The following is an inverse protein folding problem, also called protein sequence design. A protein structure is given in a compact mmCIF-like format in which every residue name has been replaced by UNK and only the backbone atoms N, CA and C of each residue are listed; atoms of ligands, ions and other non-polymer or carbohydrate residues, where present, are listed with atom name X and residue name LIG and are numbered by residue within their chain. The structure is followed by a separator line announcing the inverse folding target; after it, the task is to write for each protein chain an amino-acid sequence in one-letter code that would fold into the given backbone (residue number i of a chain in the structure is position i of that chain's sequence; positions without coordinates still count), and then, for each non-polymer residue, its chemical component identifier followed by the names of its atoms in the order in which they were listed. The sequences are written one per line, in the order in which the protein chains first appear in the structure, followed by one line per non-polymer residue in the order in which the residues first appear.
data_IF_525520349672
#
_entry.id   IF_525520349672
#
_cell.length_a   1.000
_cell.length_b   1.000
_cell.length_c   1.000
_cell.angle_alpha   90.00
_cell.angle_beta   90.00
_cell.angle_gamma   90.00
#
_symmetry.space_group_name_H-M   'P 1'
#
loop_
_entity.id
_entity.type
_entity.pdbx_description
1 polymer ?
#
# COMPACT_ATOMS: atom_id res chain seq x y z
N UNK A 1 52.77 -29.03 18.10
CA UNK A 1 53.00 -28.40 16.98
C UNK A 1 51.74 -28.50 15.62
N UNK A 2 51.77 -29.69 15.73
CA UNK A 2 50.56 -29.93 14.13
C UNK A 2 48.88 -29.85 14.61
N UNK A 3 48.74 -29.79 15.65
CA UNK A 3 47.07 -29.59 16.45
C UNK A 3 46.84 -27.90 16.08
N UNK A 4 47.70 -26.94 15.85
CA UNK A 4 47.06 -25.34 16.01
C UNK A 4 46.95 -25.34 14.53
N UNK A 5 47.86 -25.96 13.64
CA UNK A 5 47.58 -25.71 12.03
C UNK A 5 46.46 -26.18 11.64
N UNK A 6 45.85 -27.02 12.22
CA UNK A 6 44.45 -27.99 11.84
C UNK A 6 42.95 -27.10 12.17
N UNK A 7 43.45 -26.19 13.28
CA UNK A 7 42.44 -25.41 13.98
C UNK A 7 42.52 -24.13 13.22
N UNK A 8 43.36 -23.50 12.77
CA UNK A 8 43.43 -22.38 11.59
C UNK A 8 42.96 -21.89 10.58
N UNK A 9 42.97 -23.43 9.55
CA UNK A 9 42.40 -23.93 8.33
C UNK A 9 41.01 -24.19 8.44
N UNK A 10 40.52 -24.83 9.58
CA UNK A 10 39.08 -24.71 9.81
C UNK A 10 38.06 -23.20 9.81
N UNK A 11 39.09 -22.82 11.02
CA UNK A 11 38.19 -21.27 10.94
C UNK A 11 38.23 -20.19 10.11
N UNK A 12 39.11 -20.57 9.55
CA UNK A 12 39.87 -19.65 7.70
C UNK A 12 38.45 -20.44 6.75
N UNK A 13 38.47 -21.23 6.35
CA UNK A 13 37.32 -21.74 5.82
C UNK A 13 35.83 -21.89 6.38
N UNK A 14 35.78 -21.61 7.86
CA UNK A 14 34.11 -21.59 7.83
C UNK A 14 33.91 -19.79 7.64
N UNK A 15 35.03 -18.96 7.40
CA UNK A 15 34.75 -17.37 7.73
C UNK A 15 34.28 -17.52 5.73
N UNK A 16 35.38 -17.97 5.41
CA UNK A 16 35.23 -17.51 3.87
C UNK A 16 33.80 -18.40 3.33
N UNK A 17 33.19 -19.04 4.07
CA UNK A 17 32.10 -19.97 3.71
C UNK A 17 30.93 -18.71 4.35
N UNK A 18 31.09 -18.55 5.65
CA UNK A 18 30.52 -17.39 5.81
C UNK A 18 29.97 -16.31 5.28
N UNK A 19 31.37 -15.67 4.98
CA UNK A 19 31.21 -14.21 4.36
C UNK A 19 30.77 -14.38 2.28
N UNK A 20 31.15 -15.29 1.50
CA UNK A 20 30.24 -16.07 0.74
C UNK A 20 28.97 -16.50 0.67
N UNK A 21 28.45 -16.64 1.39
CA UNK A 21 26.86 -17.10 1.48
C UNK A 21 25.78 -15.63 2.01
N UNK A 22 26.58 -14.62 2.90
CA UNK A 22 26.24 -13.34 3.43
C UNK A 22 26.34 -12.55 2.52
N UNK A 23 27.30 -12.81 1.44
CA UNK A 23 27.17 -11.67 0.25
C UNK A 23 25.96 -12.19 -0.76
N UNK A 24 26.02 -13.61 -0.90
CA UNK A 24 24.75 -14.24 -1.62
C UNK A 24 23.53 -14.25 -1.21
N UNK A 25 22.99 -13.84 0.01
CA UNK A 25 21.97 -13.46 0.77
C UNK A 25 21.99 -12.15 0.48
N UNK A 26 22.84 -10.97 0.90
CA UNK A 26 22.51 -9.54 0.51
C UNK A 26 21.89 -9.19 -0.83
N UNK A 27 22.54 -9.74 -2.14
CA UNK A 27 22.00 -9.83 -3.04
C UNK A 27 20.75 -10.57 -3.22
N UNK A 28 20.69 -11.55 -3.11
CA UNK A 28 19.52 -12.24 -3.13
C UNK A 28 18.33 -10.62 -2.40
N UNK A 29 18.55 -10.60 -1.43
CA UNK A 29 17.73 -9.83 -0.73
C UNK A 29 17.19 -8.48 -1.18
N UNK A 30 18.33 -7.64 -2.20
CA UNK A 30 18.13 -6.51 -2.81
C UNK A 30 17.48 -6.88 -4.35
N UNK A 31 17.62 -8.14 -4.32
CA UNK A 31 16.67 -8.32 -5.98
C UNK A 31 15.41 -9.05 -5.79
N UNK A 32 15.04 -9.29 -4.48
CA UNK A 32 13.20 -9.78 -4.10
C UNK A 32 13.35 -8.52 -3.48
N UNK A 33 13.81 -7.66 -3.43
CA UNK A 33 12.95 -6.02 -2.58
C UNK A 33 12.74 -5.09 -4.15
N UNK A 34 13.67 -5.31 -5.09
CA UNK A 34 13.28 -4.68 -6.55
C UNK A 34 12.21 -4.73 -7.28
N UNK A 35 12.10 -6.76 -6.88
CA UNK A 35 10.42 -7.50 -7.47
C UNK A 35 9.54 -7.04 -6.74
N UNK A 36 9.56 -6.65 -5.63
CA UNK A 36 8.08 -6.01 -4.70
C UNK A 36 8.35 -5.13 -5.10
N UNK A 37 8.71 -3.75 -4.99
CA UNK A 37 8.72 -2.55 -5.27
C UNK A 37 8.31 -2.52 -6.84
N UNK A 38 8.80 -3.14 -8.25
CA UNK A 38 8.30 -4.01 -9.31
C UNK A 38 6.46 -4.15 -9.63
N UNK A 39 6.74 -5.56 -8.60
CA UNK A 39 5.55 -5.89 -8.72
C UNK A 39 4.17 -4.77 -7.94
N UNK A 40 4.86 -3.99 -7.33
CA UNK A 40 3.81 -3.02 -6.47
C UNK A 40 3.71 -2.12 -7.89
N UNK A 41 4.39 -1.77 -8.45
CA UNK A 41 3.99 -0.36 -9.44
C UNK A 41 3.52 -0.95 -10.70
N UNK A 42 3.83 -2.12 -11.31
CA UNK A 42 3.04 -2.95 -11.91
C UNK A 42 1.38 -2.67 -11.72
N UNK A 43 1.20 -3.67 -10.22
CA UNK A 43 -0.16 -3.60 -9.46
C UNK A 43 -1.04 -2.28 -9.57
N UNK A 44 -0.12 -0.92 -9.54
CA UNK A 44 -0.93 0.26 -9.53
C UNK A 44 -0.84 0.88 -10.72
N UNK A 45 -0.24 0.42 -11.78
CA UNK A 45 -0.47 0.98 -13.38
C UNK A 45 -1.62 -0.10 -14.03
N UNK A 46 -1.62 -0.99 -13.62
CA UNK A 46 -2.82 -1.76 -13.75
C UNK A 46 -4.23 -1.77 -13.48
N UNK A 47 -3.84 -1.10 -12.36
CA UNK A 47 -5.22 -0.38 -11.03
C UNK A 47 -5.87 0.56 -12.57
N UNK A 48 -4.96 1.62 -12.68
CA UNK A 48 -4.65 2.85 -13.46
C UNK A 48 -5.69 2.61 -15.05
N UNK A 49 -4.88 1.89 -15.53
CA UNK A 49 -5.44 1.06 -17.12
C UNK A 49 -6.65 0.74 -16.99
N UNK A 50 -7.03 -0.23 -15.86
CA UNK A 50 -8.43 -1.24 -15.57
C UNK A 50 -9.37 0.10 -15.78
N UNK A 51 -8.93 1.44 -14.12
CA UNK A 51 -9.83 1.59 -14.05
C UNK A 51 -10.66 2.77 -15.08
N UNK A 52 -9.52 3.42 -16.34
CA UNK A 52 -9.98 3.68 -17.43
C UNK A 52 -10.82 3.05 -18.14
N UNK A 53 -10.26 1.64 -18.81
CA UNK A 53 -11.06 0.90 -19.18
C UNK A 53 -13.00 0.69 -18.87
N UNK A 54 -12.98 0.83 -17.45
CA UNK A 54 -14.41 0.72 -16.55
C UNK A 54 -15.03 1.99 -16.98
N UNK A 55 -14.43 3.20 -16.58
CA UNK A 55 -15.48 4.57 -17.13
C UNK A 55 -15.31 4.68 -18.57
N UNK A 56 -15.24 3.70 -18.89
CA UNK A 56 -15.62 3.48 -20.24
C UNK A 56 -16.67 3.24 -20.80
N UNK A 57 -17.13 2.38 -19.94
CA UNK A 57 -18.47 1.40 -19.91
C UNK A 57 -19.61 2.24 -19.48
N UNK A 58 -20.92 1.86 -20.35
CA UNK A 58 -22.45 2.55 -20.39
C UNK A 58 -22.25 3.10 -18.58
N UNK A 59 -22.76 3.98 -18.37
CA UNK A 59 -23.61 4.24 -17.41
C UNK A 59 -25.11 4.07 -17.14
N UNK A 60 -25.72 3.52 -17.99
CA UNK A 60 -27.18 2.97 -17.98
C UNK A 60 -27.87 4.63 -18.61
N UNK A 61 -29.06 4.59 -18.41
CA UNK A 61 -29.77 5.36 -18.43
C UNK A 61 -30.35 6.76 -17.81
N UNK A 62 -31.09 7.70 -18.47
CA UNK A 62 -30.98 8.93 -17.70
C UNK A 62 -31.29 9.32 -15.58
N UNK A 63 -32.14 8.30 -15.20
CA UNK A 63 -32.19 7.56 -14.38
C UNK A 63 -31.44 7.21 -13.42
N UNK A 64 -30.95 6.24 -14.73
CA UNK A 64 -29.95 5.87 -13.54
C UNK A 64 -28.94 6.65 -12.98
N UNK A 65 -28.20 7.06 -14.06
CA UNK A 65 -27.28 8.77 -13.86
C UNK A 65 -27.88 9.56 -12.83
N UNK A 66 -28.90 10.31 -13.14
CA UNK A 66 -29.46 10.85 -12.05
C UNK A 66 -29.11 10.20 -10.49
N UNK A 67 -30.11 8.92 -9.95
CA UNK A 67 -29.12 8.30 -9.24
C UNK A 67 -27.93 8.70 -8.70
N UNK A 68 -27.09 7.91 -9.50
CA UNK A 68 -25.67 7.80 -9.38
C UNK A 68 -25.00 9.06 -9.16
N UNK A 69 -25.49 10.52 -9.96
CA UNK A 69 -24.92 11.33 -9.08
C UNK A 69 -25.15 12.53 -8.10
N UNK A 70 -26.37 11.79 -7.36
CA UNK A 70 -26.86 12.11 -5.89
C UNK A 70 -25.85 11.03 -4.60
N UNK A 71 -25.37 10.00 -5.16
CA UNK A 71 -24.83 9.06 -4.62
C UNK A 71 -23.32 9.38 -4.20
N UNK A 72 -23.10 10.32 -6.18
CA UNK A 72 -21.35 10.37 -6.22
C UNK A 72 -21.52 11.65 -5.10
N UNK A 73 -22.56 12.68 -5.15
CA UNK A 73 -22.66 13.69 -4.00
C UNK A 73 -22.33 13.46 -2.70
N UNK A 74 -23.03 12.79 -2.05
CA UNK A 74 -23.26 12.18 -0.65
C UNK A 74 -21.67 11.88 -0.44
N UNK A 75 -21.42 10.65 -1.12
CA UNK A 75 -19.97 9.98 -1.06
C UNK A 75 -18.90 11.22 -1.15
N UNK A 76 -18.84 12.18 -2.07
CA UNK A 76 -18.28 13.30 -1.89
C UNK A 76 -18.32 13.78 -0.98
N UNK A 77 -19.21 14.43 -0.56
CA UNK A 77 -19.53 15.20 0.99
C UNK A 77 -18.88 14.42 2.22
N UNK A 78 -19.17 13.22 2.20
CA UNK A 78 -18.55 12.34 3.19
C UNK A 78 -16.60 12.35 3.40
N UNK A 79 -16.52 11.76 2.26
CA UNK A 79 -14.66 11.61 1.97
C UNK A 79 -14.55 13.16 2.54
N UNK A 80 -15.30 14.18 1.76
CA UNK A 80 -13.89 15.36 1.96
C UNK A 80 -14.15 15.58 3.80
N UNK A 81 -15.32 15.05 4.51
CA UNK A 81 -15.20 15.75 6.09
C UNK A 81 -14.36 14.52 6.78
N UNK A 82 -14.55 13.30 6.22
CA UNK A 82 -13.59 12.45 6.97
C UNK A 82 -12.45 12.63 6.87
N UNK A 83 -12.24 12.60 5.61
CA UNK A 83 -10.65 12.80 5.09
C UNK A 83 -9.87 14.17 6.11
N UNK A 84 -10.71 15.18 6.14
CA UNK A 84 -10.53 16.46 7.41
C UNK A 84 -9.98 15.92 8.31
N UNK A 85 -10.93 15.41 8.83
CA UNK A 85 -10.69 14.79 10.19
C UNK A 85 -9.72 13.97 10.22
N UNK A 86 -9.14 13.40 9.28
CA UNK A 86 -8.32 12.61 9.92
C UNK A 86 -6.82 12.88 9.61
N UNK A 87 -6.87 13.79 8.80
CA UNK A 87 -6.40 14.38 8.62
C UNK A 87 -5.14 15.45 9.75
N UNK A 88 -6.37 16.14 10.51
CA UNK A 88 -6.02 16.68 11.87
C UNK A 88 -5.64 15.58 12.75
N UNK A 89 -6.24 14.61 13.21
CA UNK A 89 -5.77 13.55 14.13
C UNK A 89 -4.20 12.83 13.33
N UNK A 90 -3.88 12.89 12.25
CA UNK A 90 -3.07 12.36 11.76
C UNK A 90 -1.54 13.27 11.91
N UNK A 91 -1.86 14.47 12.02
CA UNK A 91 -1.01 15.93 11.90
C UNK A 91 -0.45 15.93 13.71
N UNK A 92 -1.52 15.80 14.38
CA UNK A 92 -0.89 15.74 16.04
C UNK A 92 -0.13 14.24 15.99
N UNK A 93 -0.70 13.54 15.50
CA UNK A 93 0.04 11.72 15.74
C UNK A 93 1.64 11.65 15.34
N UNK A 94 1.36 12.55 13.64
CA UNK A 94 2.35 12.38 13.76
C UNK A 94 3.75 13.11 13.96
N UNK A 95 3.42 14.83 14.74
CA UNK A 95 4.20 15.18 15.64
C UNK A 95 4.47 14.57 16.64
N UNK A 96 3.54 13.98 17.41
CA UNK A 96 4.17 13.40 18.72
C UNK A 96 4.84 11.61 18.43
N UNK A 97 4.60 11.28 17.34
CA UNK A 97 5.83 10.44 16.83
C UNK A 97 7.26 10.79 16.87
N UNK A 98 7.40 11.68 15.88
CA UNK A 98 8.35 12.64 16.04
C UNK A 98 9.50 13.19 17.01
N UNK A 99 8.27 13.30 18.16
CA UNK A 99 8.80 13.90 19.46
C UNK A 99 9.43 12.78 20.37
N UNK A 100 8.98 11.11 19.95
CA UNK A 100 9.30 10.15 20.99
C UNK A 100 9.20 8.97 20.26
N UNK A 101 9.61 8.70 19.06
CA UNK A 101 10.11 7.71 18.48
C UNK A 101 11.15 8.65 17.52
N UNK A 102 11.05 9.81 17.36
CA UNK A 102 12.39 9.97 16.24
C UNK A 102 11.38 10.26 14.84
N UNK A 103 12.47 11.40 14.34
CA UNK A 103 12.02 11.35 12.47
C UNK A 103 11.89 10.62 11.93
N UNK A 104 12.28 9.40 11.59
CA UNK A 104 12.28 8.09 10.58
C UNK A 104 10.58 7.63 10.91
N UNK A 105 10.68 7.44 12.57
CA UNK A 105 9.37 6.70 12.49
C UNK A 105 7.95 7.18 11.92
N UNK A 106 7.87 8.60 12.23
CA UNK A 106 6.67 9.94 11.92
C UNK A 106 7.10 9.76 10.57
N UNK A 107 8.23 9.67 9.26
CA UNK A 107 8.10 9.60 8.27
C UNK A 107 7.40 8.25 8.25
N UNK A 108 7.78 7.29 8.39
CA UNK A 108 6.94 5.77 8.20
C UNK A 108 5.30 6.33 8.41
N UNK A 109 5.19 6.87 9.21
CA UNK A 109 4.00 6.86 9.90
C UNK A 109 3.12 7.73 8.79
N UNK A 110 3.72 8.82 8.17
CA UNK A 110 3.17 9.69 7.02
C UNK A 110 2.77 9.00 6.01
N UNK A 111 4.16 7.99 5.25
CA UNK A 111 4.37 7.44 4.30
C UNK A 111 3.03 6.42 4.37
N UNK A 112 2.90 5.54 5.47
CA UNK A 112 1.59 4.46 5.85
C UNK A 112 0.48 5.50 5.55
N UNK A 113 0.14 6.43 6.19
CA UNK A 113 -0.99 6.98 6.46
C UNK A 113 -1.98 7.92 4.76
N UNK A 114 -0.48 8.51 4.27
CA UNK A 114 -0.71 8.77 2.75
C UNK A 114 -1.19 7.93 1.60
N UNK A 115 -0.45 6.66 1.78
CA UNK A 115 -0.40 5.82 0.86
C UNK A 115 -1.63 5.20 0.92
N UNK A 116 -2.52 4.82 2.55
CA UNK A 116 -3.30 3.94 2.44
C UNK A 116 -4.43 5.06 2.11
N UNK A 117 -4.53 6.37 2.69
CA UNK A 117 -5.34 7.09 2.57
C UNK A 117 -5.41 7.21 0.95
N UNK A 118 -4.64 7.09 0.17
CA UNK A 118 -4.72 7.26 -1.36
C UNK A 118 -5.57 6.29 -1.92
N UNK A 119 -5.44 4.87 -1.48
CA UNK A 119 -5.91 3.60 -1.96
C UNK A 119 -7.18 3.93 -1.53
N UNK A 120 -7.58 4.19 -0.17
CA UNK A 120 -8.89 4.43 0.12
C UNK A 120 -9.60 5.15 -0.88
N UNK A 121 -9.44 6.39 -0.83
CA UNK A 121 -9.89 7.67 -1.05
C UNK A 121 -10.07 7.29 -2.73
N UNK A 122 -9.63 6.47 -3.65
CA UNK A 122 -9.19 6.36 -5.21
C UNK A 122 -10.10 4.93 -5.28
N UNK A 123 -10.27 4.06 -4.43
CA UNK A 123 -11.20 2.83 -4.62
C UNK A 123 -12.59 3.07 -4.29
N UNK A 124 -12.90 4.34 -3.29
CA UNK A 124 -13.96 4.99 -3.30
C UNK A 124 -14.59 5.20 -4.32
N UNK A 125 -14.01 6.41 -5.09
CA UNK A 125 -14.76 7.41 -5.91
C UNK A 125 -14.99 6.43 -7.16
N UNK A 126 -13.18 4.84 -6.96
CA UNK A 126 -13.97 3.71 -8.28
C UNK A 126 -15.25 3.44 -8.24
N UNK A 127 -15.38 2.72 -7.06
CA UNK A 127 -16.55 1.96 -6.79
C UNK A 127 -17.81 2.71 -7.06
N UNK A 128 -17.93 3.73 -5.90
CA UNK A 128 -19.19 4.88 -6.54
C UNK A 128 -19.68 4.95 -8.23
N UNK A 129 -18.63 5.00 -8.90
CA UNK A 129 -18.83 5.55 -10.32
C UNK A 129 -18.91 4.11 -11.00
N UNK A 130 -18.54 3.10 -10.93
CA UNK A 130 -18.59 1.11 -10.97
C UNK A 130 -19.94 1.19 -10.81
N UNK A 131 -20.35 1.65 -9.73
CA UNK A 131 -21.82 1.08 -9.36
C UNK A 131 -23.00 0.36 -10.37
N UNK A 132 -23.24 2.18 -10.91
CA UNK A 132 -24.20 2.58 -11.90
C UNK A 132 -23.66 1.59 -13.10
N UNK A 133 -22.23 0.97 -13.59
CA UNK A 133 -22.06 0.40 -14.64
C UNK A 133 -22.60 -1.09 -14.19
N UNK A 134 -22.05 -0.96 -13.26
CA UNK A 134 -22.49 -2.71 -13.11
C UNK A 134 -23.90 -2.93 -12.92
N UNK A 135 -25.10 -2.09 -12.32
CA UNK A 135 -26.08 -2.18 -12.22
C UNK A 135 -26.85 -2.01 -13.99
N UNK A 136 -26.49 -1.35 -14.75
CA UNK A 136 -26.31 -1.16 -16.51
C UNK A 136 -26.09 -2.80 -16.57
N UNK A 137 -24.90 -2.85 -16.43
CA UNK A 137 -24.61 -4.37 -16.93
C UNK A 137 -25.54 -5.40 -16.68
N UNK A 138 -25.66 -5.42 -15.45
CA UNK A 138 -26.87 -6.30 -15.01
C UNK A 138 -27.79 -6.29 -15.52
N UNK A 139 -28.48 -5.33 -15.55
CA UNK A 139 -29.59 -5.89 -16.51
C UNK A 139 -29.86 -5.89 -17.93
N UNK A 140 -28.89 -6.05 -18.55
CA UNK A 140 -28.50 -7.10 -19.79
C UNK A 140 -28.15 -8.37 -19.55
N UNK A 141 -27.05 -8.85 -18.33
CA UNK A 141 -27.15 -10.09 -18.26
C UNK A 141 -26.73 -10.43 -16.55
N UNK A 142 -26.83 -11.34 -15.93
CA UNK A 142 -26.03 -11.47 -14.52
C UNK A 142 -24.50 -11.56 -14.73
N UNK A 143 -24.08 -12.13 -15.31
CA UNK A 143 -22.84 -12.68 -16.16
C UNK A 143 -21.92 -11.22 -16.10
N UNK A 144 -22.23 -10.46 -16.88
CA UNK A 144 -22.49 -8.97 -17.12
C UNK A 144 -21.89 -8.33 -16.02
N UNK A 145 -22.93 -7.86 -15.47
CA UNK A 145 -22.86 -7.52 -14.48
C UNK A 145 -21.61 -7.68 -13.37
N UNK A 146 -21.76 -9.62 -13.06
CA UNK A 146 -20.77 -9.80 -11.89
C UNK A 146 -19.29 -9.63 -12.56
N UNK A 147 -19.11 -9.58 -13.63
CA UNK A 147 -17.59 -9.36 -14.54
C UNK A 147 -17.15 -7.97 -14.33
N UNK A 148 -18.04 -6.68 -14.39
CA UNK A 148 -18.13 -5.59 -13.76
C UNK A 148 -17.86 -5.39 -12.53
N UNK A 149 -18.85 -5.69 -11.62
CA UNK A 149 -18.31 -5.95 -10.09
C UNK A 149 -16.94 -6.60 -9.78
N UNK A 150 -16.15 -7.43 -10.30
CA UNK A 150 -15.74 -7.93 -9.81
C UNK A 150 -14.14 -7.44 -10.46
N UNK A 151 -14.39 -6.91 -11.81
CA UNK A 151 -13.40 -5.59 -11.84
C UNK A 151 -12.93 -4.54 -10.97
N UNK A 152 -14.03 -4.16 -10.80
CA UNK A 152 -14.04 -2.62 -9.78
C UNK A 152 -14.02 -2.78 -8.31
N UNK A 153 -13.79 -4.46 -7.95
CA UNK A 153 -13.08 -4.62 -6.58
C UNK A 153 -12.15 -5.42 -6.53
N UNK A 154 -11.14 -5.79 -7.77
CA UNK A 154 -10.00 -5.92 -7.95
C UNK A 154 -8.86 -4.83 -8.22
N UNK A 155 -9.31 -3.78 -9.41
CA UNK A 155 -8.82 -2.38 -9.32
C UNK A 155 -8.85 -2.05 -7.35
N UNK A 156 -9.38 -1.86 -7.34
CA UNK A 156 -9.52 -1.46 -5.45
C UNK A 156 -8.19 -2.25 -4.72
N UNK A 157 -8.45 -3.64 -4.91
CA UNK A 157 -7.26 -4.72 -3.98
C UNK A 157 -6.13 -4.36 -4.70
N UNK A 158 -5.60 -4.14 -6.10
CA UNK A 158 -4.45 -3.60 -6.68
C UNK A 158 -3.71 -2.66 -6.27
N UNK A 159 -4.70 -1.54 -6.10
CA UNK A 159 -4.19 -0.14 -5.84
C UNK A 159 -3.45 -0.27 -4.01
N UNK A 160 -4.90 -1.34 -3.38
CA UNK A 160 -4.20 -1.28 -1.58
C UNK A 160 -2.34 -1.83 -1.79
N UNK A 161 -2.66 -3.34 -2.50
CA UNK A 161 -1.62 -4.07 -2.77
C UNK A 161 -0.27 -3.78 -3.45
N UNK A 162 -0.63 -2.75 -4.15
CA UNK A 162 0.59 -1.92 -4.59
C UNK A 162 1.12 -0.93 -3.75
N UNK A 163 0.33 -0.54 -3.59
CA UNK A 163 0.71 1.09 -2.64
C UNK A 163 1.74 0.30 -0.86
N UNK A 164 0.86 -0.83 -0.74
CA UNK A 164 1.38 -1.25 0.07
C UNK A 164 3.16 -2.27 -0.17
N UNK A 165 3.21 -2.61 -1.25
CA UNK A 165 4.48 -2.90 -1.35
C UNK A 165 5.50 -2.00 -2.19
N UNK A 166 4.92 -1.21 -2.41
CA UNK A 166 5.48 0.26 -2.97
C UNK A 166 6.11 0.90 -1.68
N UNK A 167 5.33 0.93 -0.34
CA UNK A 167 5.29 1.79 0.52
C UNK A 167 6.41 1.16 1.55
N UNK A 168 5.98 -0.04 1.96
CA UNK A 168 6.96 -1.24 2.99
C UNK A 168 7.96 -1.26 2.13
N UNK A 169 8.77 -1.61 0.63
CA UNK A 169 9.99 -2.28 0.02
C UNK A 169 10.37 -1.16 -0.54
N UNK A 170 9.73 0.21 -0.39
CA UNK A 170 10.48 1.38 -1.20
C UNK A 170 11.29 1.98 0.46
N UNK A 171 10.36 2.13 1.33
CA UNK A 171 10.68 2.89 2.49
C UNK A 171 11.65 2.23 3.29
N UNK A 172 11.67 0.63 3.31
CA UNK A 172 12.94 -0.31 3.60
C UNK A 172 14.14 0.07 2.94
N UNK A 173 14.06 0.13 1.90
CA UNK A 173 15.23 0.31 0.86
C UNK A 173 15.67 1.96 0.72
N UNK A 174 15.03 2.85 1.37
CA UNK A 174 15.75 3.93 1.88
C UNK A 174 16.42 4.06 2.93
N UNK A 175 15.75 3.22 3.95
CA UNK A 175 16.51 3.61 5.53
C UNK A 175 17.60 2.90 5.38
N UNK A 176 17.85 1.55 4.37
CA UNK A 176 18.66 0.54 4.34
C UNK A 176 19.78 0.51 3.23
N UNK A 177 19.39 0.79 2.00
CA UNK A 177 20.44 1.34 0.64
C UNK A 177 21.18 2.66 0.78
N UNK A 178 20.14 4.00 0.85
CA UNK A 178 20.32 4.97 0.82
C UNK A 178 20.69 5.65 2.02
N UNK A 179 20.32 5.35 3.35
CA UNK A 179 20.47 6.14 4.21
C UNK A 179 21.81 5.00 5.10
N UNK A 180 22.07 4.13 4.91
CA UNK A 180 22.79 3.09 5.44
C UNK A 180 22.70 2.26 6.46
N UNK A 181 21.16 2.40 6.67
CA UNK A 181 21.13 2.16 8.12
C UNK A 181 20.63 0.67 8.12
N UNK A 182 21.06 -0.23 9.85
CA UNK A 182 21.46 -1.74 10.07
C UNK A 182 19.82 -2.15 9.75
N UNK A 183 19.77 -2.94 8.75
CA UNK A 183 18.48 -3.62 8.37
C UNK A 183 17.91 -4.40 9.46
N UNK A 184 18.35 -4.41 10.80
CA UNK A 184 17.98 -5.28 11.84
C UNK A 184 18.01 -4.58 12.66
N UNK A 185 18.17 -2.99 12.92
CA UNK A 185 18.27 -1.74 14.01
C UNK A 185 17.13 -1.45 14.23
N UNK A 186 16.84 -1.41 15.30
CA UNK A 186 15.58 -0.93 16.35
C UNK A 186 15.05 0.40 15.73
N UNK A 187 15.68 1.46 14.96
CA UNK A 187 15.43 2.68 13.94
C UNK A 187 14.84 2.10 12.86
N UNK A 188 15.48 1.20 12.44
CA UNK A 188 14.58 1.10 10.76
C UNK A 188 13.23 -0.06 11.10
N UNK A 189 12.85 -0.84 12.26
CA UNK A 189 11.90 -1.71 12.71
C UNK A 189 11.01 -0.58 13.33
N UNK A 190 11.34 0.20 13.92
CA UNK A 190 10.30 1.31 14.21
C UNK A 190 9.40 1.97 13.43
N UNK A 191 10.84 2.29 12.45
CA UNK A 191 9.87 3.09 11.31
C UNK A 191 8.90 2.45 10.29
N UNK A 192 9.11 1.20 10.09
CA UNK A 192 8.34 0.45 9.62
C UNK A 192 7.36 -0.10 9.92
N UNK A 193 7.20 -0.36 11.40
CA UNK A 193 6.67 -0.43 12.34
C UNK A 193 5.35 0.61 12.48
N UNK A 194 5.70 2.18 12.64
CA UNK A 194 5.03 3.13 12.29
C UNK A 194 4.16 3.58 11.12
N UNK A 195 5.17 3.03 9.79
CA UNK A 195 4.64 2.65 8.64
C UNK A 195 2.93 1.95 8.59
N UNK A 196 3.43 1.20 9.11
CA UNK A 196 2.36 -0.32 9.35
C UNK A 196 0.58 0.28 10.23
N UNK A 197 1.34 1.12 10.80
CA UNK A 197 0.53 1.83 12.04
C UNK A 197 -0.57 3.15 11.19
N UNK A 198 0.52 4.14 10.57
CA UNK A 198 0.15 4.88 9.79
C UNK A 198 -1.11 4.37 8.86
N UNK A 199 -0.57 3.27 8.10
CA UNK A 199 -1.66 2.60 7.06
C UNK A 199 -2.93 1.91 8.15
N UNK A 200 -2.82 1.02 8.93
CA UNK A 200 -3.79 1.08 9.38
C UNK A 200 -4.39 1.59 10.41
N UNK A 201 -4.36 3.12 10.92
CA UNK A 201 -5.25 3.84 11.62
C UNK A 201 -6.07 4.92 10.53
N UNK A 202 -5.61 5.10 9.39
CA UNK A 202 -6.14 5.48 7.77
C UNK A 202 -7.29 4.56 7.32
N UNK A 203 -6.75 3.16 7.72
CA UNK A 203 -7.85 2.13 7.07
C UNK A 203 -9.34 1.84 8.11
N UNK A 204 -9.02 2.14 9.53
CA UNK A 204 -10.02 2.29 10.19
C UNK A 204 -10.94 3.33 10.12
N UNK A 205 -10.43 4.11 10.32
CA UNK A 205 -11.25 5.30 9.68
C UNK A 205 -12.18 5.42 8.67
N UNK A 206 -11.25 5.34 7.33
CA UNK A 206 -11.92 4.74 6.15
C UNK A 206 -13.39 3.44 6.19
N UNK A 207 -13.29 2.83 6.57
CA UNK A 207 -13.76 1.61 7.17
C UNK A 207 -15.41 2.11 7.90
N UNK A 208 -14.95 2.54 8.78
CA UNK A 208 -15.82 3.25 9.86
C UNK A 208 -17.00 4.09 8.94
N UNK A 209 -16.52 5.11 8.09
CA UNK A 209 -17.38 5.22 7.20
C UNK A 209 -17.79 4.55 5.91
N UNK A 210 -17.30 3.85 5.53
CA UNK A 210 -17.73 2.64 4.36
C UNK A 210 -19.17 1.83 5.19
N UNK A 211 -19.26 1.60 6.18
CA UNK A 211 -20.07 0.55 6.94
C UNK A 211 -21.61 1.23 7.23
N UNK A 212 -21.30 2.78 6.87
CA UNK A 212 -22.78 3.16 7.57
C UNK A 212 -23.92 3.70 6.14
N UNK A 213 -23.12 3.54 5.01
CA UNK A 213 -23.31 3.74 3.64
C UNK A 213 -23.78 2.06 2.87
#
# INVERSE_FOLDING_TARGET
MVNQVAGEGRQASGRSWLLKHKGRLETMGIDFLWLAIGAGLLAVLYGVVQTAALMRKSAGNARMQEIAAAIQEGATAYLTKQYTAIGVVGAIIFVAAGLTLGWFAAAGFLIGAVLSGAAGFAGMLISVRANVRTAQAASESLGKGLNLAFTSGAITGLFVAGFALVGVAGYYYYLTGVRGMDATGREVVDALVALGFGASLISIFARLGGGIF
#
